data_IF_458494358135
#
_entry.id   IF_458494358135
#
_cell.length_a   1.000
_cell.length_b   1.000
_cell.length_c   1.000
_cell.angle_alpha   90.00
_cell.angle_beta   90.00
_cell.angle_gamma   90.00
#
_symmetry.space_group_name_H-M   'P 1'
#
loop_
_entity.id
_entity.type
_entity.pdbx_description
1 polymer ?
#
# COMPACT_ATOMS: atom_id res chain seq x y z
N UNK A 1 9.67 24.51 -5.65
CA UNK A 1 7.93 23.93 -5.91
C UNK A 1 7.47 23.50 -4.69
N UNK A 2 6.62 23.77 -4.02
CA UNK A 2 5.92 24.05 -2.31
C UNK A 2 4.58 23.00 -2.96
N UNK A 3 4.55 22.03 -2.24
CA UNK A 3 3.86 20.84 -1.94
C UNK A 3 3.20 20.84 -0.42
N UNK A 4 1.54 20.88 -0.75
CA UNK A 4 0.96 20.55 0.53
C UNK A 4 1.37 19.54 1.12
N UNK A 5 1.17 19.52 2.71
CA UNK A 5 1.52 17.86 3.20
C UNK A 5 0.28 17.37 3.25
N UNK A 6 -0.48 16.36 2.59
CA UNK A 6 -1.25 15.84 2.31
C UNK A 6 -2.11 15.36 3.56
N UNK A 7 -1.36 15.10 4.77
CA UNK A 7 -1.92 14.70 6.16
C UNK A 7 -1.43 15.82 7.24
N UNK A 8 -2.17 16.25 8.07
CA UNK A 8 -1.78 17.02 9.19
C UNK A 8 -1.48 16.50 9.68
N UNK A 9 -0.86 16.92 10.67
CA UNK A 9 0.23 15.94 11.93
C UNK A 9 1.47 17.20 12.48
N UNK A 10 2.11 16.50 12.83
CA UNK A 10 3.85 16.85 13.41
C UNK A 10 4.65 16.01 12.69
N UNK A 11 5.47 16.90 11.97
CA UNK A 11 6.56 15.93 10.82
C UNK A 11 7.79 15.74 11.85
N UNK A 12 8.18 14.44 11.96
CA UNK A 12 8.99 13.75 12.90
C UNK A 12 9.96 13.48 12.22
N UNK A 13 9.98 13.47 10.83
CA UNK A 13 11.55 12.86 9.97
C UNK A 13 10.99 13.44 8.37
N UNK A 14 12.51 13.95 7.87
CA UNK A 14 11.86 14.28 6.57
C UNK A 14 13.50 13.51 5.84
N UNK A 15 13.06 12.66 4.98
CA UNK A 15 14.57 11.99 4.29
C UNK A 15 14.13 12.83 2.69
N UNK A 16 15.57 13.35 2.46
CA UNK A 16 15.92 14.19 0.86
C UNK A 16 16.79 13.13 0.44
N UNK A 17 16.45 12.45 -0.59
CA UNK A 17 17.05 11.74 -1.77
C UNK A 17 16.97 11.76 -3.07
N UNK A 18 18.37 11.72 -3.55
CA UNK A 18 18.61 12.32 -5.04
C UNK A 18 19.03 10.63 -5.66
N UNK A 19 18.25 10.52 -6.76
CA UNK A 19 18.19 9.29 -8.32
C UNK A 19 17.48 9.31 -8.98
N UNK A 20 18.62 8.79 -10.40
CA UNK A 20 18.23 9.24 -11.68
C UNK A 20 18.27 10.83 -12.43
N UNK A 21 19.04 12.21 -11.97
CA UNK A 21 18.97 13.40 -11.51
C UNK A 21 17.94 13.87 -11.09
N UNK A 22 16.78 13.21 -10.36
CA UNK A 22 15.91 13.27 -9.34
C UNK A 22 16.00 13.67 -8.04
N UNK A 23 15.16 14.50 -7.77
CA UNK A 23 15.08 14.88 -6.26
C UNK A 23 13.42 13.88 -5.56
N UNK A 24 13.39 13.69 -4.48
CA UNK A 24 12.65 13.40 -4.01
C UNK A 24 12.75 13.82 -2.34
N UNK A 25 11.81 13.78 -1.54
CA UNK A 25 11.63 13.67 -0.29
C UNK A 25 10.19 13.17 0.50
N UNK A 26 10.84 12.49 1.46
CA UNK A 26 9.81 11.43 1.86
C UNK A 26 9.61 11.75 3.35
N UNK A 27 8.36 12.67 3.90
CA UNK A 27 7.94 13.22 4.96
C UNK A 27 7.43 12.40 5.71
N UNK A 28 7.73 12.08 7.17
CA UNK A 28 6.88 11.37 8.00
C UNK A 28 6.32 11.85 9.25
N UNK A 29 4.77 11.96 9.13
CA UNK A 29 3.95 12.96 9.92
C UNK A 29 3.31 12.18 10.76
N UNK A 30 3.41 12.61 12.10
CA UNK A 30 3.03 11.53 13.08
C UNK A 30 1.20 12.47 13.55
N UNK A 31 0.44 11.49 13.23
CA UNK A 31 -0.81 12.59 13.81
C UNK A 31 -1.15 12.15 14.99
N UNK A 32 -1.85 13.21 15.72
CA UNK A 32 -2.11 13.50 17.23
C UNK A 32 -3.34 13.25 16.68
N UNK A 33 -4.22 13.16 15.86
CA UNK A 33 -5.76 13.42 16.05
C UNK A 33 -6.16 11.82 15.82
N UNK A 34 -6.59 11.18 16.67
CA UNK A 34 -7.52 9.48 16.54
C UNK A 34 -8.49 9.66 15.33
N UNK A 35 -8.95 11.39 15.64
CA UNK A 35 -10.53 11.42 14.47
C UNK A 35 -10.03 11.74 12.71
N UNK A 36 -8.72 11.18 12.15
CA UNK A 36 -7.88 11.67 11.10
C UNK A 36 -8.50 10.51 9.45
N UNK A 37 -8.90 9.00 10.82
CA UNK A 37 -9.23 8.23 9.92
C UNK A 37 -10.51 9.03 9.44
N UNK A 38 -11.36 8.89 7.99
CA UNK A 38 -12.51 9.18 7.60
C UNK A 38 -13.12 7.78 8.19
N UNK A 39 -12.41 6.74 8.83
CA UNK A 39 -12.29 5.21 9.15
C UNK A 39 -12.20 5.91 10.94
N UNK A 40 -13.43 6.53 11.12
CA UNK A 40 -13.34 6.74 12.55
C UNK A 40 -14.37 5.57 12.89
N UNK A 41 -14.02 4.29 13.74
CA UNK A 41 -15.02 3.48 14.33
C UNK A 41 -15.91 4.73 14.68
N UNK A 42 -17.34 4.56 14.33
CA UNK A 42 -18.13 5.46 14.88
C UNK A 42 -18.25 5.19 16.42
N UNK A 43 -18.06 5.67 17.55
CA UNK A 43 -17.57 5.84 18.47
C UNK A 43 -18.47 4.52 19.19
N UNK A 44 -18.42 3.33 19.21
CA UNK A 44 -18.96 2.31 19.82
C UNK A 44 -20.24 2.51 19.01
N UNK A 45 -20.60 2.22 18.20
CA UNK A 45 -21.77 1.15 17.93
C UNK A 45 -22.00 0.16 18.96
N UNK A 46 -22.99 0.45 19.62
CA UNK A 46 -23.43 -1.05 20.81
C UNK A 46 -22.68 -2.34 20.24
N UNK A 47 -22.47 -2.42 19.24
CA UNK A 47 -22.43 -3.80 18.66
C UNK A 47 -21.10 -4.06 19.78
N UNK A 48 -21.46 -5.54 19.53
CA UNK A 48 -19.96 -6.24 21.00
C UNK A 48 -18.94 -6.48 19.06
N UNK A 49 -17.83 -6.70 20.08
CA UNK A 49 -16.69 -7.02 19.11
C UNK A 49 -17.17 -8.65 18.54
N UNK A 50 -16.38 -8.47 17.05
CA UNK A 50 -16.78 -9.37 16.08
C UNK A 50 -15.70 -10.22 15.76
N UNK A 51 -16.17 -11.84 15.80
CA UNK A 51 -14.59 -12.84 15.62
C UNK A 51 -14.63 -12.44 14.18
N UNK A 52 -13.31 -12.40 13.56
CA UNK A 52 -12.93 -12.59 12.23
C UNK A 52 -11.67 -13.36 11.86
N UNK A 53 -12.54 -14.29 10.98
CA UNK A 53 -11.37 -15.28 10.20
C UNK A 53 -10.60 -14.72 9.04
N UNK A 54 -9.20 -14.93 8.88
CA UNK A 54 -9.35 -14.26 7.84
C UNK A 54 -8.51 -15.86 7.03
N UNK A 55 -8.73 -15.66 6.02
CA UNK A 55 -8.07 -16.47 4.67
C UNK A 55 -7.77 -16.93 3.62
N UNK A 56 -7.67 -17.82 2.89
CA UNK A 56 -6.64 -18.12 1.08
C UNK A 56 -7.98 -17.75 -0.15
N UNK A 57 -9.31 -18.68 1.11
CA UNK A 57 -10.01 -18.62 -0.11
C UNK A 57 -11.03 -17.67 -0.47
N UNK A 58 -11.65 -16.90 1.17
CA UNK A 58 -12.01 -15.61 1.58
C UNK A 58 -11.25 -14.60 2.32
N UNK A 59 -11.11 -13.72 1.60
CA UNK A 59 -10.24 -12.88 2.26
C UNK A 59 -10.62 -12.46 4.13
N UNK A 60 -11.85 -12.73 4.46
CA UNK A 60 -12.21 -12.70 6.00
C UNK A 60 -13.88 -12.92 6.16
N UNK A 61 -14.06 -13.97 7.06
CA UNK A 61 -15.15 -14.03 7.32
C UNK A 61 -15.15 -13.56 8.80
N UNK A 62 -16.90 -12.47 9.16
CA UNK A 62 -17.12 -12.56 10.35
C UNK A 62 -18.06 -13.69 11.25
N UNK A 63 -18.33 -13.48 12.67
CA UNK A 63 -19.01 -14.38 12.81
C UNK A 63 -20.58 -13.77 12.71
N UNK A 64 -20.44 -12.58 12.01
CA UNK A 64 -21.80 -12.39 11.62
C UNK A 64 -22.64 -12.54 10.24
N UNK A 65 -21.83 -13.34 10.06
CA UNK A 65 -21.88 -14.19 8.39
C UNK A 65 -21.44 -13.59 7.32
N UNK A 66 -20.98 -11.83 7.71
CA UNK A 66 -20.15 -11.32 6.80
C UNK A 66 -19.16 -12.15 5.73
N UNK A 67 -18.95 -12.06 4.82
CA UNK A 67 -17.85 -12.28 4.18
C UNK A 67 -17.51 -11.40 3.22
N UNK A 68 -16.00 -11.31 3.29
CA UNK A 68 -14.97 -10.55 2.28
C UNK A 68 -14.67 -11.56 1.29
N UNK A 69 -14.65 -11.02 -0.17
CA UNK A 69 -13.75 -11.89 -1.13
C UNK A 69 -12.38 -11.88 -1.06
N UNK A 70 -11.41 -12.76 -1.55
CA UNK A 70 -10.25 -12.57 -1.82
C UNK A 70 -9.79 -12.01 -3.29
N UNK A 71 -9.45 -11.05 -3.67
CA UNK A 71 -8.93 -10.23 -4.67
C UNK A 71 -7.54 -10.47 -5.05
N UNK A 72 -7.07 -12.09 -4.83
CA UNK A 72 -5.90 -12.48 -5.08
C UNK A 72 -4.72 -12.15 -5.97
N UNK A 73 -4.37 -11.19 -5.92
CA UNK A 73 -4.13 -10.40 -6.23
C UNK A 73 -2.47 -10.73 -6.95
N UNK A 74 -1.80 -11.83 -5.79
CA UNK A 74 -0.85 -12.25 -5.97
C UNK A 74 -0.80 -13.25 -7.57
N UNK A 75 -1.48 -13.90 -7.82
CA UNK A 75 -1.46 -14.77 -9.17
C UNK A 75 -1.86 -13.71 -10.41
N UNK A 76 -2.42 -13.00 -10.20
CA UNK A 76 -1.88 -11.55 -10.90
C UNK A 76 -0.36 -11.25 -11.41
N UNK A 77 -0.11 -10.30 -10.28
CA UNK A 77 0.99 -9.85 -10.13
C UNK A 77 2.26 -11.22 -10.35
N UNK A 78 1.99 -12.47 -9.96
CA UNK A 78 3.64 -13.56 -10.31
C UNK A 78 3.50 -13.55 -12.08
N UNK A 79 2.23 -13.27 -12.72
CA UNK A 79 2.06 -13.66 -14.08
C UNK A 79 2.57 -12.55 -14.93
N UNK A 80 2.36 -11.23 -14.14
CA UNK A 80 2.83 -9.94 -14.88
C UNK A 80 4.30 -9.78 -14.75
N UNK A 81 5.03 -10.47 -13.32
CA UNK A 81 6.81 -10.41 -13.06
C UNK A 81 7.16 -11.71 -13.72
N UNK A 82 6.61 -12.20 -14.32
CA UNK A 82 6.78 -13.40 -14.99
C UNK A 82 7.32 -13.55 -16.54
N UNK A 83 6.25 -12.64 -17.17
CA UNK A 83 6.29 -11.98 -18.30
C UNK A 83 7.66 -10.68 -18.16
N UNK A 84 7.69 -10.08 -17.77
CA UNK A 84 8.41 -9.29 -17.29
C UNK A 84 9.57 -9.62 -17.30
N UNK A 85 10.41 -10.63 -16.41
CA UNK A 85 11.32 -11.48 -16.38
C UNK A 85 11.78 -12.11 -17.32
N UNK A 86 10.87 -12.50 -18.23
CA UNK A 86 11.42 -13.34 -19.88
C UNK A 86 11.67 -12.01 -20.59
N UNK A 87 10.79 -10.74 -20.66
CA UNK A 87 11.51 -9.78 -21.63
C UNK A 87 12.66 -9.42 -21.24
N UNK A 88 13.41 -8.93 -19.67
CA UNK A 88 14.30 -8.80 -19.45
C UNK A 88 15.24 -9.66 -19.75
N UNK A 89 15.17 -10.98 -20.01
CA UNK A 89 16.36 -11.96 -19.89
C UNK A 89 16.88 -12.35 -21.43
N UNK A 90 16.15 -11.60 -22.28
CA UNK A 90 15.68 -11.81 -23.72
C UNK A 90 16.71 -10.42 -24.11
N UNK A 91 16.86 -9.40 -23.71
CA UNK A 91 17.53 -7.84 -23.51
C UNK A 91 19.15 -8.49 -23.40
N UNK A 92 19.80 -7.29 -24.13
CA UNK A 92 21.83 -7.70 -23.70
C UNK A 92 21.25 -6.38 -22.76
N UNK A 93 22.16 -7.30 -21.55
CA UNK A 93 22.70 -6.56 -20.62
C UNK A 93 23.42 -5.17 -20.36
N UNK A 94 23.26 -4.08 -20.01
CA UNK A 94 23.43 -2.91 -19.99
C UNK A 94 23.08 -2.20 -21.51
N UNK A 95 22.11 -2.83 -22.38
CA UNK A 95 21.72 -1.88 -23.65
C UNK A 95 20.85 -1.35 -22.84
N UNK A 96 20.43 0.13 -23.42
CA UNK A 96 19.36 0.83 -23.24
C UNK A 96 17.85 0.33 -23.00
N UNK A 97 17.55 -0.52 -24.17
CA UNK A 97 16.25 -1.41 -23.95
C UNK A 97 16.27 -2.07 -22.45
N UNK A 98 17.71 -2.50 -22.16
CA UNK A 98 17.52 -3.23 -20.22
C UNK A 98 17.13 -2.53 -19.35
N UNK A 99 18.13 -1.38 -19.65
CA UNK A 99 17.53 -0.14 -18.51
C UNK A 99 16.48 0.46 -18.51
N UNK A 100 15.15 -0.31 -19.48
CA UNK A 100 14.06 -0.02 -19.61
C UNK A 100 12.90 -0.40 -19.12
#
# INVERSE_FOLDING_TARGET
MREELRYTGEITKVVVSKHNDKWYASITVRRLDSNNYKHQPLLFDDKPPIGVDVGINTLATCLDGTTFENPRPLKRYERKLARANRNLSRKQKGSQNWYK
#
